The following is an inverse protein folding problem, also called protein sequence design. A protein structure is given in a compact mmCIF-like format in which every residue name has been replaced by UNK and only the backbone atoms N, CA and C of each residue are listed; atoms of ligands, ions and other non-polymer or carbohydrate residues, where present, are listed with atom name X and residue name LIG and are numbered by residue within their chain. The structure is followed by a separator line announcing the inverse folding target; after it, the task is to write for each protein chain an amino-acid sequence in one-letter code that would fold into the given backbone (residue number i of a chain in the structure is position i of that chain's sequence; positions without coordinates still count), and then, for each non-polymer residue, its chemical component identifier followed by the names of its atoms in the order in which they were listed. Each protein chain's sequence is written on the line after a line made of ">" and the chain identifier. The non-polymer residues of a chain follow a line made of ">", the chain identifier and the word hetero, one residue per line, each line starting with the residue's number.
data_IF_707130504847
#
_entry.id   IF_707130504847
#
_cell.length_a   1.000
_cell.length_b   1.000
_cell.length_c   1.000
_cell.angle_alpha   90.00
_cell.angle_beta   90.00
_cell.angle_gamma   90.00
#
_symmetry.space_group_name_H-M   'P 1'
#
loop_
_entity.id
_entity.type
_entity.pdbx_description
1 polymer ?
#
# COMPACT_ATOMS: atom_id res chain seq x y z
N UNK A 1 19.79 -17.08 24.08
CA UNK A 1 19.41 -15.46 23.83
C UNK A 1 19.80 -15.04 22.38
N UNK A 2 19.97 -16.17 21.11
CA UNK A 2 20.59 -15.26 19.89
C UNK A 2 19.29 -16.21 18.90
N UNK A 3 18.57 -16.78 19.74
CA UNK A 3 17.18 -17.31 18.10
C UNK A 3 15.78 -16.33 17.91
N UNK A 4 15.90 -15.09 18.93
CA UNK A 4 15.27 -14.16 18.49
C UNK A 4 15.61 -13.66 17.25
N UNK A 5 17.19 -12.52 17.88
CA UNK A 5 17.37 -12.10 16.56
C UNK A 5 17.52 -12.66 15.32
N UNK A 6 17.47 -13.82 15.09
CA UNK A 6 17.98 -14.37 13.49
C UNK A 6 16.36 -14.82 12.97
N UNK A 7 15.30 -14.65 13.33
CA UNK A 7 13.97 -13.96 13.03
C UNK A 7 14.28 -12.23 12.82
N UNK A 8 15.07 -11.93 11.65
CA UNK A 8 14.78 -11.01 10.67
C UNK A 8 13.89 -11.31 10.00
N UNK A 9 12.47 -10.55 10.04
CA UNK A 9 11.64 -10.79 8.64
C UNK A 9 12.73 -10.67 7.26
N UNK A 10 11.58 -11.26 6.84
CA UNK A 10 12.08 -10.88 5.11
C UNK A 10 11.87 -9.48 4.82
N UNK A 11 12.30 -8.24 5.67
CA UNK A 11 12.17 -7.11 5.89
C UNK A 11 12.46 -6.40 4.15
N UNK A 12 13.58 -7.03 4.00
CA UNK A 12 13.63 -6.91 2.27
C UNK A 12 12.55 -6.83 1.66
N UNK A 13 11.82 -7.96 1.63
CA UNK A 13 10.58 -7.88 0.43
C UNK A 13 9.96 -6.80 1.12
N UNK A 14 9.47 -6.52 2.10
CA UNK A 14 8.35 -5.25 2.98
C UNK A 14 9.27 -4.10 2.55
N UNK A 15 10.62 -3.55 2.61
CA UNK A 15 11.24 -2.47 2.17
C UNK A 15 11.36 -2.51 0.91
N UNK A 16 11.82 -3.77 0.17
CA UNK A 16 11.21 -3.53 -1.22
C UNK A 16 9.96 -3.04 -1.87
N UNK A 17 9.06 -3.68 -1.17
CA UNK A 17 7.98 -2.86 -1.27
C UNK A 17 7.21 -1.80 -1.13
N UNK A 18 7.93 -1.33 0.08
CA UNK A 18 8.24 0.25 0.33
C UNK A 18 8.24 1.20 -0.29
N UNK A 19 9.47 0.96 -1.00
CA UNK A 19 10.37 1.44 -1.85
C UNK A 19 10.09 1.88 -2.83
N UNK A 20 9.48 0.78 -3.44
CA UNK A 20 8.46 0.58 -4.86
C UNK A 20 7.51 1.31 -4.86
N UNK A 21 6.92 1.52 -3.73
CA UNK A 21 5.74 2.18 -3.69
C UNK A 21 6.23 3.65 -3.62
N UNK A 22 7.45 4.18 -2.92
CA UNK A 22 8.11 5.19 -2.66
C UNK A 22 7.80 5.92 -3.97
N UNK A 23 8.44 4.98 -5.06
CA UNK A 23 9.43 5.30 -6.15
C UNK A 23 8.13 5.61 -7.09
N UNK A 24 7.21 4.69 -7.09
CA UNK A 24 5.91 4.96 -8.18
C UNK A 24 5.11 5.98 -7.26
N UNK A 25 4.93 6.57 -6.42
CA UNK A 25 4.60 8.06 -6.05
C UNK A 25 5.00 8.83 -6.40
N UNK A 26 6.21 9.17 -6.40
CA UNK A 26 7.20 9.95 -7.21
C UNK A 26 7.19 10.02 -8.37
N UNK A 27 6.77 9.15 -9.26
CA UNK A 27 6.43 9.11 -10.49
C UNK A 27 5.42 9.57 -10.77
N UNK A 28 3.77 9.47 -10.20
CA UNK A 28 2.63 9.78 -9.88
C UNK A 28 2.67 11.39 -9.45
N UNK A 29 3.39 12.11 -9.05
CA UNK A 29 3.36 13.25 -8.50
C UNK A 29 3.90 13.82 -9.27
N UNK A 30 4.76 14.00 -10.03
CA UNK A 30 5.38 14.68 -11.08
C UNK A 30 6.92 15.30 -10.48
N UNK A 31 7.60 14.38 -9.66
CA UNK A 31 8.57 15.10 -8.86
C UNK A 31 9.82 14.57 -9.99
N UNK A 32 9.72 13.59 -10.65
CA UNK A 32 10.20 12.85 -11.26
C UNK A 32 10.33 13.45 -13.15
N UNK A 33 9.15 13.60 -13.20
CA UNK A 33 8.98 14.05 -14.79
C UNK A 33 9.57 15.07 -15.74
N UNK A 34 11.13 14.65 -15.24
CA UNK A 34 12.13 15.50 -16.54
C UNK A 34 12.40 14.14 -17.31
N UNK A 35 11.39 12.85 -17.54
CA UNK A 35 11.27 12.55 -18.96
C UNK A 35 10.23 12.43 -20.04
N UNK A 36 11.14 12.98 -21.36
CA UNK A 36 10.26 12.85 -22.38
C UNK A 36 8.95 14.23 -22.66
N UNK A 37 9.64 15.37 -22.94
CA UNK A 37 8.67 16.18 -23.55
C UNK A 37 8.35 15.71 -25.52
N UNK A 38 7.36 14.88 -25.50
CA UNK A 38 6.97 14.46 -27.00
C UNK A 38 5.01 13.86 -27.10
N UNK A 39 4.65 14.47 -26.67
CA UNK A 39 3.05 14.48 -27.04
C UNK A 39 1.94 15.57 -26.79
N UNK A 40 1.94 16.68 -28.10
CA UNK A 40 1.38 17.88 -27.86
C UNK A 40 -0.32 17.30 -27.91
N UNK A 41 -0.71 16.11 -27.98
CA UNK A 41 -2.11 15.40 -28.86
C UNK A 41 -2.94 14.44 -27.96
N UNK A 42 -2.89 14.34 -26.82
CA UNK A 42 -3.52 13.54 -25.37
C UNK A 42 -3.53 14.56 -24.66
N UNK A 43 -4.65 14.62 -24.37
CA UNK A 43 -5.10 15.08 -22.98
C UNK A 43 -4.56 13.92 -21.74
N UNK A 44 -4.35 14.50 -20.66
CA UNK A 44 -3.89 14.16 -19.38
C UNK A 44 -3.90 12.48 -19.53
N UNK A 45 -2.90 11.50 -19.68
CA UNK A 45 -2.51 10.40 -19.21
C UNK A 45 -3.55 10.08 -18.21
N UNK A 46 -4.24 9.84 -17.68
CA UNK A 46 -5.12 9.21 -16.36
C UNK A 46 -4.11 8.48 -16.24
N UNK A 47 -3.02 8.55 -15.57
CA UNK A 47 -2.11 7.30 -14.87
C UNK A 47 -3.09 6.75 -13.71
N UNK A 48 -4.04 5.49 -14.11
CA UNK A 48 -4.84 4.91 -13.17
C UNK A 48 -4.05 4.33 -12.15
N UNK A 49 -4.03 4.71 -10.59
CA UNK A 49 -3.56 4.80 -9.88
C UNK A 49 -2.99 2.91 -9.56
N UNK A 50 -2.35 2.59 -10.38
CA UNK A 50 -1.50 1.25 -10.18
C UNK A 50 -0.77 1.36 -8.86
N UNK A 51 -1.15 0.37 -8.37
CA UNK A 51 -0.49 -0.40 -6.76
C UNK A 51 0.00 -1.46 -7.26
N UNK A 52 1.00 -1.83 -5.99
CA UNK A 52 1.65 -3.28 -5.93
C UNK A 52 0.80 -3.38 -5.09
N UNK A 53 -0.19 -4.58 -5.17
CA UNK A 53 -0.69 -5.35 -4.37
C UNK A 53 0.08 -6.70 -3.41
N UNK A 54 0.04 -6.57 -2.26
CA UNK A 54 1.23 -7.79 -1.21
C UNK A 54 0.02 -8.19 -0.54
N UNK A 55 0.37 -9.19 0.37
CA UNK A 55 -0.29 -9.77 1.20
C UNK A 55 0.93 -9.93 2.50
N UNK A 56 0.82 -9.98 3.91
CA UNK A 56 1.64 -9.70 5.00
C UNK A 56 2.47 -11.05 4.99
N UNK A 57 1.65 -11.83 4.65
CA UNK A 57 2.14 -13.28 4.07
C UNK A 57 3.79 -13.78 3.68
N UNK A 58 3.25 -12.70 2.30
CA UNK A 58 4.45 -12.47 1.34
C UNK A 58 5.33 -11.68 1.78
N UNK A 59 5.57 -10.57 2.72
CA UNK A 59 6.36 -10.10 3.89
C UNK A 59 6.97 -10.65 4.55
N UNK A 60 6.16 -11.92 5.62
CA UNK A 60 6.36 -12.71 6.21
C UNK A 60 5.61 -13.61 6.83
N UNK A 61 5.76 -15.02 6.64
CA UNK A 61 4.60 -16.11 6.64
C UNK A 61 3.77 -16.54 8.31
N UNK A 62 4.59 -15.26 9.17
CA UNK A 62 4.29 -16.04 10.53
C UNK A 62 3.02 -14.80 10.83
N UNK A 63 2.85 -13.35 10.14
CA UNK A 63 1.71 -12.65 9.84
C UNK A 63 0.93 -12.91 9.70
N UNK A 64 -0.59 -13.26 10.91
CA UNK A 64 -1.72 -13.56 10.91
C UNK A 64 -2.24 -12.41 10.64
N UNK A 65 -2.56 -11.44 11.56
CA UNK A 65 -2.98 -9.96 11.58
C UNK A 65 -2.26 -9.06 11.25
N UNK A 66 -2.77 -7.84 10.67
CA UNK A 66 -2.34 -6.46 10.50
C UNK A 66 -3.38 -5.94 11.02
N UNK A 67 -2.12 -4.32 11.87
CA UNK A 67 -3.55 -3.19 12.39
C UNK A 67 -2.09 -1.79 11.97
N UNK A 68 -3.43 -1.11 11.34
CA UNK A 68 -3.05 0.26 10.63
C UNK A 68 -4.28 1.17 11.15
N UNK A 69 -3.28 2.46 12.19
CA UNK A 69 -3.88 3.22 12.76
C UNK A 69 -3.27 4.24 12.29
N UNK A 70 -4.37 5.22 11.77
CA UNK A 70 -4.22 6.63 10.81
C UNK A 70 -3.71 7.53 11.94
N UNK A 71 -2.34 8.54 11.62
CA UNK A 71 -2.35 9.18 12.59
C UNK A 71 -3.02 10.84 12.24
N UNK A 72 -2.12 11.02 10.65
CA UNK A 72 -2.75 12.19 9.76
C UNK A 72 -4.56 12.17 9.32
N UNK A 73 -4.82 13.64 9.08
CA UNK A 73 -6.13 13.82 8.57
C UNK A 73 -5.95 13.38 7.25
N UNK A 74 -6.09 11.95 6.79
CA UNK A 74 -6.13 11.58 5.68
C UNK A 74 -7.07 11.70 4.81
N UNK A 75 -8.04 12.72 5.28
CA UNK A 75 -9.70 12.81 4.68
C UNK A 75 -9.78 14.44 4.98
N UNK A 76 -10.40 15.14 3.84
CA UNK A 76 -10.47 16.50 3.95
C UNK A 76 -10.09 17.67 2.49
N UNK A 77 -10.19 18.78 2.51
CA UNK A 77 -10.17 19.56 1.43
C UNK A 77 -8.75 19.98 0.89
N UNK A 78 -7.73 19.54 1.95
CA UNK A 78 -6.27 19.63 1.78
C UNK A 78 -5.63 18.26 1.70
N UNK A 79 -6.21 17.38 1.93
CA UNK A 79 -5.94 16.13 1.49
C UNK A 79 -6.57 15.51 0.22
N UNK A 80 -5.37 14.67 -0.59
CA UNK A 80 -6.02 14.22 -1.96
C UNK A 80 -4.61 12.74 -2.23
N UNK A 81 -5.48 11.66 -2.27
CA UNK A 81 -4.83 10.76 -2.65
C UNK A 81 -4.85 9.75 -1.62
N UNK A 82 -3.84 9.01 -1.22
CA UNK A 82 -3.20 8.56 -0.06
C UNK A 82 -3.81 7.17 0.59
N UNK A 83 -5.09 6.95 -0.10
CA UNK A 83 -6.16 5.87 0.73
C UNK A 83 -5.78 4.52 0.63
N UNK A 84 -5.62 3.80 1.62
CA UNK A 84 -5.16 2.32 1.84
C UNK A 84 -6.30 1.43 0.99
N UNK A 85 -5.91 0.87 0.50
CA UNK A 85 -6.89 -0.31 -0.08
C UNK A 85 -6.54 -1.54 0.17
N UNK A 86 -7.75 -2.66 0.05
CA UNK A 86 -8.03 -4.04 0.92
C UNK A 86 -8.88 -4.47 -0.43
N UNK A 87 -7.46 -5.55 -0.63
CA UNK A 87 -8.55 -6.52 -2.21
C UNK A 87 -8.32 -7.93 -1.73
N UNK A 88 -9.64 -8.50 -2.27
CA UNK A 88 -8.95 -10.05 -1.76
C UNK A 88 -8.65 -10.46 -2.98
N UNK A 89 -8.02 -11.75 -2.90
CA UNK A 89 -7.64 -12.67 -3.86
C UNK A 89 -8.54 -13.18 -5.25
N UNK A 90 -9.78 -12.80 -5.79
CA UNK A 90 -9.93 -12.67 -6.80
C UNK A 90 -9.07 -12.92 -7.96
N UNK A 91 -9.64 -13.88 -8.71
CA UNK A 91 -8.68 -13.96 -10.10
C UNK A 91 -9.01 -12.75 -11.02
N UNK A 92 -10.14 -11.62 -10.63
CA UNK A 92 -10.71 -10.12 -11.43
C UNK A 92 -9.55 -9.61 -11.04
N UNK A 93 -8.72 -9.44 -9.64
CA UNK A 93 -7.86 -8.75 -9.07
C UNK A 93 -6.39 -8.78 -9.47
N UNK A 94 -6.23 -9.75 -9.85
CA UNK A 94 -4.82 -10.22 -10.70
C UNK A 94 -4.45 -9.18 -11.73
N UNK A 95 -4.57 -9.11 -12.44
CA UNK A 95 -3.52 -7.92 -13.05
C UNK A 95 -3.83 -6.67 -12.43
N UNK A 96 -2.51 -6.02 -12.22
CA UNK A 96 -2.33 -4.60 -11.49
C UNK A 96 -2.62 -3.69 -13.09
N UNK A 97 -2.60 -3.72 -13.87
CA UNK A 97 -2.90 -3.10 -15.28
C UNK A 97 -4.64 -2.69 -15.06
N UNK A 98 -5.36 -3.79 -14.37
CA UNK A 98 -6.88 -3.56 -14.73
C UNK A 98 -7.54 -2.50 -13.13
N UNK A 99 -8.62 -2.21 -13.80
CA UNK A 99 -9.39 -1.43 -12.59
C UNK A 99 -9.39 -2.72 -11.46
N UNK A 100 -9.38 -2.29 -9.85
CA UNK A 100 -9.65 -3.62 -9.02
C UNK A 100 -11.20 -3.02 -8.89
N UNK A 101 -11.34 -4.07 -9.02
CA UNK A 101 -13.30 -4.48 -9.07
C UNK A 101 -13.48 -4.83 -7.61
N UNK A 102 -12.63 -6.03 -6.55
CA UNK A 102 -13.46 -6.13 -5.48
C UNK A 102 -12.25 -5.80 -4.57
N UNK A 103 -12.59 -5.15 -3.30
CA UNK A 103 -11.90 -4.64 -2.13
C UNK A 103 -12.63 -3.75 -1.70
N UNK A 104 -11.85 -2.69 -0.61
CA UNK A 104 -12.45 -1.91 0.60
C UNK A 104 -11.28 -0.67 0.27
N UNK A 105 -12.01 0.64 -0.04
CA UNK A 105 -11.00 1.68 -0.36
C UNK A 105 -10.89 2.36 0.89
N UNK A 106 -10.39 2.14 1.86
CA UNK A 106 -10.28 3.10 3.45
C UNK A 106 -9.47 4.50 3.38
N UNK A 107 -10.22 5.77 3.26
CA UNK A 107 -9.72 6.49 3.33
C UNK A 107 -9.02 6.61 5.05
N UNK A 108 -7.06 7.44 5.24
CA UNK A 108 -6.64 7.79 6.07
C UNK A 108 -7.38 8.74 7.41
N UNK A 109 -8.32 8.61 7.61
CA UNK A 109 -9.21 9.65 8.65
C UNK A 109 -8.32 9.41 9.95
N UNK A 110 -7.51 10.71 10.57
CA UNK A 110 -7.64 10.57 11.74
C UNK A 110 -8.17 9.99 12.49
N UNK A 111 -7.02 8.72 13.93
CA UNK A 111 -7.25 7.94 14.84
C UNK A 111 -8.53 6.60 14.19
N UNK A 112 -8.44 6.66 12.69
CA UNK A 112 -9.01 5.44 12.14
C UNK A 112 -8.22 4.26 12.78
N UNK A 113 -8.77 2.96 12.77
CA UNK A 113 -8.14 2.18 13.25
C UNK A 113 -8.28 1.00 12.04
N UNK A 114 -7.49 0.17 11.34
CA UNK A 114 -8.25 -0.97 10.52
C UNK A 114 -7.77 -2.07 10.68
N UNK A 115 -8.47 -3.10 10.88
CA UNK A 115 -7.66 -4.64 11.72
C UNK A 115 -8.21 -4.99 10.29
N UNK A 116 -7.22 -6.48 9.67
CA UNK A 116 -7.48 -6.75 8.28
C UNK A 116 -6.47 -7.86 8.69
N UNK A 117 -6.61 -9.39 7.90
CA UNK A 117 -5.68 -10.89 8.44
C UNK A 117 -4.78 -9.99 7.30
N UNK A 118 -3.83 -11.02 7.16
CA UNK A 118 -2.10 -10.89 6.89
C UNK A 118 -2.36 -11.63 5.80
N UNK A 119 -3.28 -13.06 5.33
CA UNK A 119 -2.68 -13.66 4.74
C UNK A 119 -3.83 -13.50 3.06
N UNK A 120 -3.49 -14.03 1.78
CA UNK A 120 -3.37 -13.82 0.81
C UNK A 120 -5.22 -12.93 0.80
N UNK A 121 -6.45 -13.78 1.27
CA UNK A 121 -7.66 -13.46 1.01
C UNK A 121 -7.74 -11.84 1.32
N UNK A 122 -6.09 -10.91 1.78
CA UNK A 122 -6.48 -9.52 1.94
C UNK A 122 -5.16 -9.09 1.76
N UNK A 123 -5.02 -8.87 0.32
CA UNK A 123 -3.96 -7.76 -0.16
C UNK A 123 -4.06 -6.36 0.02
N UNK A 124 -3.09 -5.99 0.10
CA UNK A 124 -3.18 -4.36 0.75
C UNK A 124 -2.33 -3.89 -0.41
N UNK A 125 -2.51 -2.49 -0.88
CA UNK A 125 -2.12 -1.62 -1.90
C UNK A 125 -2.05 -0.05 -0.87
N UNK A 126 -1.27 0.74 -0.95
CA UNK A 126 -0.97 2.02 -1.02
C UNK A 126 -1.43 3.07 -1.85
N UNK A 127 -2.66 3.88 -1.88
CA UNK A 127 -2.09 4.68 -3.42
C UNK A 127 -1.38 5.71 -2.87
N UNK A 128 -1.27 6.36 -4.32
CA UNK A 128 0.15 7.68 -3.84
C UNK A 128 -0.81 9.16 -3.08
N UNK A 129 0.22 9.16 -2.12
CA UNK A 129 -0.87 10.56 -1.58
C UNK A 129 0.12 11.85 -2.45
N UNK A 130 -1.37 12.49 -3.00
CA UNK A 130 -0.85 13.46 -4.35
C UNK A 130 -0.72 15.25 -3.33
N UNK A 131 -1.56 15.29 -2.29
CA UNK A 131 -1.38 16.37 -1.11
C UNK A 131 -1.99 15.76 0.65
N UNK A 132 -1.39 16.55 1.01
CA UNK A 132 -1.09 16.37 2.71
C UNK A 132 -0.03 15.52 3.00
N UNK A 133 -0.11 15.00 4.08
CA UNK A 133 0.83 14.32 4.78
C UNK A 133 0.13 13.09 5.51
N UNK A 134 0.58 11.82 5.28
CA UNK A 134 0.29 10.31 5.32
C UNK A 134 0.86 9.84 6.15
N UNK A 135 0.47 9.65 7.20
CA UNK A 135 0.92 9.12 8.89
C UNK A 135 0.43 7.97 9.46
N UNK A 136 1.21 6.98 9.52
CA UNK A 136 0.25 5.87 9.69
C UNK A 136 1.05 4.43 11.05
N UNK A 137 1.09 4.63 11.67
CA UNK A 137 1.30 3.70 12.96
C UNK A 137 0.50 2.29 12.38
N UNK A 138 1.88 1.02 11.82
CA UNK A 138 1.53 -0.17 11.79
C UNK A 138 2.24 -1.16 12.48
N UNK A 139 1.05 -2.66 12.85
CA UNK A 139 1.40 -3.21 14.10
C UNK A 139 1.21 -4.07 13.01
N UNK A 140 2.05 -5.56 13.29
CA UNK A 140 1.87 -6.97 12.69
C UNK A 140 2.02 -7.68 13.61
N UNK A 141 1.00 -8.56 13.74
CA UNK A 141 0.57 -9.22 14.80
C UNK A 141 0.62 -11.03 14.57
N UNK A 142 2.16 -12.00 15.06
CA UNK A 142 2.06 -13.42 14.15
C UNK A 142 1.84 -13.92 15.23
N UNK A 143 0.90 -15.01 14.46
CA UNK A 143 1.01 -16.27 15.31
C UNK A 143 1.62 -17.45 15.52
N UNK A 144 2.18 -18.35 16.53
CA UNK A 144 2.67 -18.80 16.98
C UNK A 144 2.32 -20.31 16.55
N UNK A 145 2.86 -21.02 15.88
CA UNK A 145 2.37 -22.15 15.20
C UNK A 145 2.67 -23.18 16.49
N UNK A 146 1.64 -23.68 17.03
CA UNK A 146 1.77 -24.63 17.84
C UNK A 146 2.36 -25.96 17.69
#
# INVERSE_FOLDING_TARGET
>A
SSKLLSRNINATNYLNWMEENKRHNRMVTGIDSSSSSTSLWFGPKIIRDTCNLMSDLEADPTFAIHTSVFLSHGGGWDYRGGVALYVDSHSSNTNPRKKIRRGVAIDGARERVVVSTGGLENQRCRLPTQAGIRAVLQIWWSCESQ
#
